data_IF_678740043581
#
_entry.id   IF_678740043581
#
_cell.length_a   1.000
_cell.length_b   1.000
_cell.length_c   1.000
_cell.angle_alpha   90.00
_cell.angle_beta   90.00
_cell.angle_gamma   90.00
#
_symmetry.space_group_name_H-M   'P 1'
#
loop_
_entity.id
_entity.type
_entity.pdbx_description
1 polymer ?
2 polymer ?
3 polymer ?
4 water ?
#
# COMPACT_ATOMS: atom_id res chain seq x y z
N UNK A 1 -18.36 16.92 16.96
CA UNK A 1 -17.48 16.70 15.78
C UNK A 1 -18.23 17.10 14.53
N UNK A 2 -17.56 17.77 13.62
CA UNK A 2 -18.17 18.23 12.38
C UNK A 2 -17.99 17.18 11.28
N UNK A 3 -19.10 16.78 10.68
CA UNK A 3 -19.09 15.78 9.64
C UNK A 3 -18.75 16.33 8.27
N UNK A 4 -17.85 15.64 7.58
CA UNK A 4 -17.43 15.98 6.22
C UNK A 4 -17.96 14.85 5.35
N UNK A 5 -18.81 15.16 4.39
CA UNK A 5 -19.34 14.11 3.53
C UNK A 5 -19.00 14.37 2.07
N UNK A 6 -18.35 13.41 1.42
CA UNK A 6 -18.02 13.58 0.02
C UNK A 6 -18.66 12.58 -0.93
N UNK A 7 -18.81 13.03 -2.17
CA UNK A 7 -19.39 12.23 -3.24
C UNK A 7 -18.52 12.57 -4.44
N UNK A 8 -18.37 11.63 -5.38
CA UNK A 8 -18.83 10.24 -5.34
C UNK A 8 -17.92 9.33 -4.52
N UNK A 9 -18.31 8.07 -4.38
CA UNK A 9 -17.53 7.11 -3.60
C UNK A 9 -16.37 6.56 -4.44
N UNK A 10 -16.60 6.47 -5.75
CA UNK A 10 -15.62 5.98 -6.72
C UNK A 10 -15.86 6.87 -7.93
N UNK A 11 -14.94 6.87 -8.89
CA UNK A 11 -15.11 7.70 -10.07
C UNK A 11 -14.25 7.22 -11.23
N UNK A 12 -14.87 6.83 -12.34
CA UNK A 12 -14.13 6.34 -13.51
C UNK A 12 -14.00 7.44 -14.55
N UNK A 13 -12.81 7.59 -15.13
CA UNK A 13 -12.58 8.65 -16.11
C UNK A 13 -11.64 8.20 -17.23
N UNK A 14 -11.92 8.62 -18.45
CA UNK A 14 -11.05 8.29 -19.56
C UNK A 14 -9.92 9.32 -19.48
N UNK A 15 -8.67 8.84 -19.47
CA UNK A 15 -7.48 9.70 -19.40
C UNK A 15 -7.76 10.88 -20.31
N UNK A 16 -7.77 12.09 -19.74
CA UNK A 16 -8.04 13.28 -20.53
C UNK A 16 -9.29 14.05 -20.11
N UNK A 17 -10.33 13.33 -19.69
CA UNK A 17 -11.57 13.95 -19.24
C UNK A 17 -11.35 14.68 -17.94
N UNK A 18 -12.11 15.74 -17.71
CA UNK A 18 -12.17 16.33 -16.37
C UNK A 18 -12.76 15.38 -15.32
N UNK A 19 -12.82 15.87 -14.08
CA UNK A 19 -13.38 15.13 -12.96
C UNK A 19 -13.67 16.13 -11.83
N UNK A 20 -14.64 15.79 -10.99
CA UNK A 20 -15.00 16.65 -9.88
C UNK A 20 -15.28 15.81 -8.66
N UNK A 21 -14.83 16.29 -7.51
CA UNK A 21 -15.07 15.60 -6.25
C UNK A 21 -15.74 16.68 -5.41
N UNK A 22 -16.86 16.34 -4.80
CA UNK A 22 -17.61 17.28 -3.97
C UNK A 22 -17.45 16.93 -2.50
N UNK A 23 -17.58 17.93 -1.65
CA UNK A 23 -17.45 17.75 -0.21
C UNK A 23 -18.42 18.72 0.44
N UNK A 24 -19.12 18.26 1.47
CA UNK A 24 -20.12 19.06 2.17
C UNK A 24 -19.98 18.93 3.68
N UNK A 25 -19.82 20.06 4.36
CA UNK A 25 -19.66 20.07 5.81
C UNK A 25 -20.96 20.28 6.60
N UNK A 26 -21.06 19.61 7.73
CA UNK A 26 -22.23 19.74 8.59
C UNK A 26 -22.31 21.16 9.14
N UNK A 27 -21.24 21.92 8.98
CA UNK A 27 -21.19 23.31 9.46
C UNK A 27 -20.27 24.14 8.60
N UNK A 28 -20.50 25.45 8.59
CA UNK A 28 -19.68 26.37 7.83
C UNK A 28 -18.23 26.28 8.31
N UNK A 29 -17.28 26.42 7.39
CA UNK A 29 -15.88 26.34 7.76
C UNK A 29 -15.18 27.69 7.78
N UNK A 30 -15.94 28.76 7.65
CA UNK A 30 -15.36 30.10 7.69
C UNK A 30 -15.12 30.48 9.12
N UNK A 31 -13.85 30.58 9.50
CA UNK A 31 -13.57 30.98 10.86
C UNK A 31 -13.83 32.48 11.01
N UNK A 32 -14.02 32.90 12.26
CA UNK A 32 -14.28 34.30 12.57
C UNK A 32 -13.22 35.26 12.07
N UNK A 33 -12.00 34.75 11.84
CA UNK A 33 -10.90 35.58 11.35
C UNK A 33 -10.87 35.73 9.83
N UNK A 34 -11.89 35.21 9.14
CA UNK A 34 -11.97 35.32 7.69
C UNK A 34 -11.32 34.20 6.89
N UNK A 35 -10.75 33.23 7.60
CA UNK A 35 -10.06 32.10 7.00
C UNK A 35 -10.91 30.82 6.94
N UNK A 36 -10.79 30.08 5.85
CA UNK A 36 -11.50 28.80 5.70
C UNK A 36 -10.41 27.73 5.70
N UNK A 37 -10.30 27.03 6.82
CA UNK A 37 -9.29 26.01 6.98
C UNK A 37 -9.72 24.66 6.44
N UNK A 38 -9.65 24.52 5.12
CA UNK A 38 -10.03 23.28 4.45
C UNK A 38 -8.96 22.89 3.45
N UNK A 39 -8.65 21.59 3.37
CA UNK A 39 -7.64 21.12 2.45
C UNK A 39 -8.05 19.82 1.76
N UNK A 40 -7.35 19.50 0.68
CA UNK A 40 -7.58 18.28 -0.09
C UNK A 40 -6.25 17.52 -0.13
N UNK A 41 -6.26 16.25 0.25
CA UNK A 41 -5.05 15.44 0.22
C UNK A 41 -5.20 14.24 -0.71
N UNK A 42 -4.09 13.74 -1.22
CA UNK A 42 -4.07 12.61 -2.14
C UNK A 42 -3.27 11.48 -1.51
N UNK A 43 -3.62 10.25 -1.86
CA UNK A 43 -2.90 9.08 -1.34
C UNK A 43 -2.96 7.91 -2.30
N UNK A 44 -1.81 7.54 -2.85
CA UNK A 44 -1.72 6.39 -3.74
C UNK A 44 -1.25 5.25 -2.85
N UNK A 45 -1.84 4.05 -2.99
CA UNK A 45 -2.02 3.18 -1.83
C UNK A 45 -0.67 2.66 -1.25
N UNK A 46 -0.57 2.71 0.09
CA UNK A 46 0.63 2.24 0.77
C UNK A 46 1.75 3.26 0.74
N UNK A 47 1.36 4.53 0.61
CA UNK A 47 2.31 5.65 0.56
C UNK A 47 1.79 6.70 1.52
N UNK A 48 2.69 7.56 1.99
CA UNK A 48 2.27 8.62 2.87
C UNK A 48 1.39 9.54 2.02
N UNK A 49 0.25 9.98 2.58
CA UNK A 49 -0.56 11.09 2.07
C UNK A 49 0.28 12.30 1.62
N UNK A 50 -0.31 13.12 0.76
CA UNK A 50 0.32 14.33 0.23
C UNK A 50 -0.78 15.37 0.16
N UNK A 51 -0.47 16.62 0.50
CA UNK A 51 -1.50 17.65 0.41
C UNK A 51 -1.46 18.28 -0.99
N UNK A 52 -2.62 18.44 -1.59
CA UNK A 52 -2.71 19.04 -2.89
C UNK A 52 -3.01 20.53 -2.75
N UNK A 53 -4.14 20.84 -2.13
CA UNK A 53 -4.59 22.22 -1.95
C UNK A 53 -4.86 22.46 -0.48
N UNK A 54 -4.67 23.69 -0.02
CA UNK A 54 -4.93 24.08 1.37
C UNK A 54 -5.64 25.42 1.39
N UNK A 55 -6.39 25.70 2.46
CA UNK A 55 -7.11 26.96 2.57
C UNK A 55 -8.04 27.08 1.38
N UNK A 56 -8.65 25.96 1.01
CA UNK A 56 -9.62 25.87 -0.09
C UNK A 56 -9.11 25.99 -1.53
N UNK A 57 -8.43 27.08 -1.87
CA UNK A 57 -7.97 27.26 -3.23
C UNK A 57 -6.48 27.47 -3.49
N UNK A 58 -5.67 27.68 -2.45
CA UNK A 58 -4.22 27.85 -2.66
C UNK A 58 -3.65 26.48 -2.99
N UNK A 59 -2.72 26.43 -3.93
CA UNK A 59 -2.12 25.17 -4.30
C UNK A 59 -0.73 25.01 -3.72
N UNK A 60 -0.41 23.80 -3.28
CA UNK A 60 0.92 23.53 -2.73
C UNK A 60 1.92 23.55 -3.88
N UNK A 61 3.19 23.82 -3.55
CA UNK A 61 4.26 23.87 -4.54
C UNK A 61 4.37 22.50 -5.20
N UNK A 62 4.77 22.46 -6.47
CA UNK A 62 4.91 21.20 -7.17
C UNK A 62 3.61 20.43 -7.40
N UNK A 63 2.50 21.14 -7.52
CA UNK A 63 1.20 20.53 -7.76
C UNK A 63 0.70 21.17 -9.05
N UNK A 64 0.37 20.34 -10.06
CA UNK A 64 0.08 20.78 -11.42
C UNK A 64 -1.02 21.81 -11.43
N UNK A 65 -1.05 22.66 -12.45
CA UNK A 65 -2.07 23.70 -12.56
C UNK A 65 -3.49 23.12 -12.67
N UNK A 66 -3.57 21.87 -13.12
CA UNK A 66 -4.86 21.21 -13.33
C UNK A 66 -5.69 20.85 -12.10
N UNK A 67 -5.13 21.08 -10.92
CA UNK A 67 -5.85 20.77 -9.70
C UNK A 67 -6.40 22.09 -9.18
N UNK A 68 -7.72 22.22 -9.20
CA UNK A 68 -8.39 23.43 -8.75
C UNK A 68 -9.23 23.17 -7.51
N UNK A 69 -9.13 24.06 -6.53
CA UNK A 69 -9.88 23.95 -5.30
C UNK A 69 -10.92 25.04 -5.33
N UNK A 70 -12.18 24.67 -5.13
CA UNK A 70 -13.28 25.63 -5.16
C UNK A 70 -14.21 25.35 -4.01
N UNK A 71 -15.18 26.25 -3.81
CA UNK A 71 -16.15 26.08 -2.75
C UNK A 71 -16.06 27.17 -1.69
N UNK A 72 -17.08 27.22 -0.83
CA UNK A 72 -17.16 28.18 0.28
C UNK A 72 -18.28 27.78 1.26
N UNK A 73 -18.14 28.21 2.52
CA UNK A 73 -19.15 27.90 3.53
C UNK A 73 -19.23 26.44 3.93
N UNK A 74 -20.12 25.68 3.28
CA UNK A 74 -20.27 24.27 3.58
C UNK A 74 -20.03 23.39 2.36
N UNK A 75 -19.99 23.99 1.18
CA UNK A 75 -19.77 23.25 -0.06
C UNK A 75 -18.47 23.60 -0.76
N UNK A 76 -17.64 22.58 -0.95
CA UNK A 76 -16.34 22.73 -1.58
C UNK A 76 -16.20 21.70 -2.68
N UNK A 77 -15.39 22.02 -3.68
CA UNK A 77 -15.17 21.11 -4.80
C UNK A 77 -13.71 21.01 -5.24
N UNK A 78 -13.34 19.81 -5.68
CA UNK A 78 -12.00 19.53 -6.18
C UNK A 78 -12.23 19.22 -7.64
N UNK A 79 -11.55 19.96 -8.50
CA UNK A 79 -11.71 19.77 -9.93
C UNK A 79 -10.37 19.46 -10.60
N UNK A 80 -10.40 18.49 -11.52
CA UNK A 80 -9.20 18.11 -12.25
C UNK A 80 -9.51 18.36 -13.72
N UNK A 81 -8.76 19.26 -14.34
CA UNK A 81 -8.98 19.60 -15.73
C UNK A 81 -8.88 18.39 -16.64
N UNK A 82 -7.69 17.84 -16.74
CA UNK A 82 -7.43 16.67 -17.57
C UNK A 82 -6.85 15.61 -16.64
N UNK A 83 -7.48 14.44 -16.60
CA UNK A 83 -7.03 13.35 -15.75
C UNK A 83 -5.92 12.53 -16.41
N UNK A 84 -4.90 12.18 -15.64
CA UNK A 84 -3.76 11.40 -16.14
C UNK A 84 -3.45 10.14 -15.32
N UNK A 85 -2.69 9.23 -15.92
CA UNK A 85 -2.32 7.97 -15.26
C UNK A 85 -1.90 8.12 -13.80
N UNK A 86 -1.06 9.12 -13.53
CA UNK A 86 -0.56 9.37 -12.18
C UNK A 86 -1.57 9.88 -11.17
N UNK A 87 -2.79 10.17 -11.59
CA UNK A 87 -3.82 10.69 -10.68
C UNK A 87 -4.60 9.62 -9.91
N UNK A 88 -4.31 8.36 -10.22
CA UNK A 88 -4.96 7.22 -9.58
C UNK A 88 -4.70 7.17 -8.07
N UNK A 89 -5.77 7.09 -7.29
CA UNK A 89 -5.64 7.02 -5.84
C UNK A 89 -6.86 7.54 -5.10
N UNK A 90 -6.70 7.84 -3.82
CA UNK A 90 -7.78 8.35 -3.00
C UNK A 90 -7.58 9.82 -2.63
N UNK A 91 -8.66 10.59 -2.66
CA UNK A 91 -8.65 12.01 -2.36
C UNK A 91 -9.56 12.25 -1.17
N UNK A 92 -9.18 13.16 -0.28
CA UNK A 92 -9.98 13.46 0.92
C UNK A 92 -10.13 14.95 1.15
N UNK A 93 -11.21 15.37 1.81
CA UNK A 93 -11.36 16.79 2.16
C UNK A 93 -11.13 16.83 3.64
N UNK A 94 -10.28 17.74 4.08
CA UNK A 94 -9.90 17.82 5.46
C UNK A 94 -10.12 19.22 6.05
N UNK A 95 -10.93 19.26 7.09
CA UNK A 95 -11.24 20.51 7.78
C UNK A 95 -10.42 20.69 9.04
N UNK A 96 -9.97 21.91 9.27
CA UNK A 96 -9.19 22.20 10.43
C UNK A 96 -9.68 23.44 11.12
N UNK A 97 -10.88 23.91 10.74
CA UNK A 97 -11.49 25.11 11.32
C UNK A 97 -12.07 24.85 12.70
N UNK A 98 -12.73 23.70 12.83
CA UNK A 98 -13.34 23.29 14.08
C UNK A 98 -12.47 22.22 14.75
N UNK A 99 -12.61 22.09 16.06
CA UNK A 99 -11.85 21.10 16.81
C UNK A 99 -12.81 19.98 17.20
N UNK A 100 -12.41 18.71 16.98
CA UNK A 100 -11.19 18.18 16.35
C UNK A 100 -11.30 18.13 14.84
N UNK A 101 -10.16 18.13 14.18
CA UNK A 101 -10.10 18.09 12.73
C UNK A 101 -10.71 16.79 12.24
N UNK A 102 -11.55 16.89 11.21
CA UNK A 102 -12.22 15.71 10.65
C UNK A 102 -11.97 15.60 9.15
N UNK A 103 -11.87 14.37 8.68
CA UNK A 103 -11.60 14.08 7.28
C UNK A 103 -12.80 13.37 6.67
N UNK A 104 -13.06 13.63 5.40
CA UNK A 104 -14.16 12.99 4.72
C UNK A 104 -13.80 11.56 4.41
N UNK A 105 -14.77 10.79 3.93
CA UNK A 105 -14.53 9.38 3.60
C UNK A 105 -13.57 9.06 2.46
N UNK A 106 -13.16 10.09 1.73
CA UNK A 106 -12.26 9.87 0.61
C UNK A 106 -13.02 9.45 -0.63
N UNK A 107 -12.40 9.65 -1.78
CA UNK A 107 -13.00 9.29 -3.07
C UNK A 107 -11.90 8.63 -3.89
N UNK A 108 -12.13 7.39 -4.32
CA UNK A 108 -11.17 6.67 -5.14
C UNK A 108 -11.41 7.04 -6.60
N UNK A 109 -10.32 7.25 -7.34
CA UNK A 109 -10.37 7.61 -8.75
C UNK A 109 -9.72 6.47 -9.54
N UNK A 110 -10.39 6.01 -10.60
CA UNK A 110 -9.86 4.95 -11.44
C UNK A 110 -9.81 5.48 -12.87
N UNK A 111 -9.15 4.77 -13.76
CA UNK A 111 -9.00 5.23 -15.13
C UNK A 111 -9.50 4.26 -16.20
N UNK A 112 -10.29 4.77 -17.14
CA UNK A 112 -10.78 3.95 -18.24
C UNK A 112 -9.72 4.04 -19.32
N UNK A 113 -9.18 2.89 -19.69
CA UNK A 113 -8.13 2.79 -20.66
C UNK A 113 -8.50 1.70 -21.67
N UNK A 114 -7.81 1.65 -22.80
CA UNK A 114 -8.10 0.63 -23.79
C UNK A 114 -7.82 -0.77 -23.22
N UNK A 115 -8.59 -1.76 -23.67
CA UNK A 115 -8.46 -3.15 -23.22
C UNK A 115 -7.12 -3.84 -23.55
N UNK A 116 -6.64 -4.66 -22.63
CA UNK A 116 -5.38 -5.38 -22.79
C UNK A 116 -5.47 -6.80 -22.27
N UNK A 117 -4.71 -7.68 -22.91
CA UNK A 117 -4.68 -9.10 -22.56
C UNK A 117 -3.49 -9.37 -21.67
N UNK A 118 -3.67 -10.20 -20.64
CA UNK A 118 -2.59 -10.41 -19.68
C UNK A 118 -1.49 -11.32 -20.22
N UNK A 119 -0.26 -11.01 -19.83
CA UNK A 119 0.89 -11.82 -20.21
C UNK A 119 1.04 -12.77 -19.03
N UNK A 120 0.76 -14.05 -19.27
CA UNK A 120 0.80 -15.10 -18.24
C UNK A 120 2.18 -15.75 -18.00
N UNK A 121 2.42 -16.15 -16.76
CA UNK A 121 3.69 -16.76 -16.41
C UNK A 121 3.49 -17.77 -15.26
N UNK A 122 3.78 -19.03 -15.51
CA UNK A 122 3.59 -20.06 -14.48
C UNK A 122 4.93 -20.43 -13.81
N UNK A 123 4.89 -20.83 -12.54
CA UNK A 123 6.09 -21.18 -11.77
C UNK A 123 5.89 -22.42 -10.90
N UNK A 124 6.69 -23.47 -11.12
CA UNK A 124 6.78 -24.66 -10.27
C UNK A 124 7.43 -24.35 -8.91
N UNK A 125 7.06 -25.10 -7.86
CA UNK A 125 7.49 -24.82 -6.49
C UNK A 125 8.99 -24.94 -6.28
N UNK A 126 9.62 -23.92 -5.73
CA UNK A 126 11.05 -23.95 -5.48
C UNK A 126 11.41 -25.20 -4.67
N UNK A 127 12.44 -25.93 -5.09
CA UNK A 127 12.86 -27.15 -4.38
C UNK A 127 13.09 -26.84 -2.90
N UNK A 128 13.53 -25.61 -2.67
CA UNK A 128 13.80 -25.07 -1.34
C UNK A 128 12.57 -25.16 -0.44
N UNK A 129 11.39 -25.06 -1.03
CA UNK A 129 10.13 -25.17 -0.29
C UNK A 129 9.68 -26.62 -0.29
N UNK A 130 10.10 -27.39 -1.29
CA UNK A 130 9.73 -28.79 -1.40
C UNK A 130 10.23 -29.59 -0.21
N UNK A 131 11.49 -29.39 0.15
CA UNK A 131 12.07 -30.11 1.28
C UNK A 131 11.63 -29.59 2.65
N UNK A 132 10.50 -28.88 2.69
CA UNK A 132 9.98 -28.38 3.95
C UNK A 132 8.60 -29.00 4.17
N UNK A 133 8.12 -29.74 3.16
CA UNK A 133 6.84 -30.41 3.25
C UNK A 133 5.69 -29.93 2.39
N UNK A 134 5.86 -28.79 1.73
CA UNK A 134 4.77 -28.28 0.91
C UNK A 134 5.16 -28.00 -0.52
N UNK A 135 4.26 -27.38 -1.27
CA UNK A 135 4.51 -27.06 -2.68
C UNK A 135 3.59 -25.95 -3.16
N UNK A 136 4.16 -24.82 -3.57
CA UNK A 136 3.34 -23.71 -4.06
C UNK A 136 3.53 -23.47 -5.55
N UNK A 137 2.47 -23.70 -6.31
CA UNK A 137 2.52 -23.47 -7.75
C UNK A 137 1.91 -22.09 -7.96
N UNK A 138 2.70 -21.15 -8.45
CA UNK A 138 2.26 -19.77 -8.67
C UNK A 138 2.11 -19.46 -10.16
N UNK A 139 1.19 -18.55 -10.47
CA UNK A 139 0.90 -18.11 -11.83
C UNK A 139 0.74 -16.59 -11.73
N UNK A 140 1.43 -15.86 -12.61
CA UNK A 140 1.38 -14.39 -12.63
C UNK A 140 0.66 -13.93 -13.87
N UNK A 141 -0.38 -13.13 -13.68
CA UNK A 141 -1.15 -12.57 -14.78
C UNK A 141 -0.93 -11.06 -14.74
N UNK A 142 -0.12 -10.55 -15.66
CA UNK A 142 0.21 -9.14 -15.64
C UNK A 142 -0.26 -8.21 -16.74
N UNK A 143 -0.18 -6.91 -16.44
CA UNK A 143 -0.54 -5.82 -17.32
C UNK A 143 -1.73 -5.99 -18.27
N UNK A 144 -2.92 -6.08 -17.69
CA UNK A 144 -4.15 -6.25 -18.45
C UNK A 144 -5.24 -5.29 -17.99
N UNK A 145 -6.24 -5.08 -18.86
CA UNK A 145 -7.38 -4.22 -18.57
C UNK A 145 -8.60 -4.75 -19.34
N UNK A 146 -9.82 -4.72 -18.73
CA UNK A 146 -10.21 -4.31 -17.37
C UNK A 146 -9.83 -5.24 -16.24
N UNK A 147 -10.20 -4.83 -15.02
CA UNK A 147 -9.94 -5.58 -13.79
C UNK A 147 -10.51 -7.01 -13.80
N UNK A 148 -11.81 -7.13 -14.01
CA UNK A 148 -12.46 -8.43 -14.04
C UNK A 148 -11.76 -9.49 -14.92
N UNK A 149 -11.52 -10.65 -14.34
CA UNK A 149 -10.85 -11.76 -15.02
C UNK A 149 -11.07 -12.96 -14.09
N UNK A 150 -10.71 -14.15 -14.53
CA UNK A 150 -10.89 -15.34 -13.69
C UNK A 150 -9.86 -16.39 -14.04
N UNK A 151 -9.48 -17.22 -13.05
CA UNK A 151 -8.48 -18.26 -13.27
C UNK A 151 -8.81 -19.64 -12.71
N UNK A 152 -8.66 -20.65 -13.56
CA UNK A 152 -8.90 -22.04 -13.19
C UNK A 152 -7.53 -22.69 -13.11
N UNK A 153 -7.39 -23.66 -12.20
CA UNK A 153 -6.15 -24.40 -12.05
C UNK A 153 -6.54 -25.83 -12.38
N UNK A 154 -5.84 -26.43 -13.32
CA UNK A 154 -6.15 -27.80 -13.69
C UNK A 154 -4.96 -28.71 -13.47
N UNK A 155 -5.16 -29.75 -12.67
CA UNK A 155 -4.12 -30.73 -12.39
C UNK A 155 -4.46 -32.03 -13.09
N UNK A 156 -3.67 -32.37 -14.08
CA UNK A 156 -3.87 -33.57 -14.87
C UNK A 156 -5.22 -33.60 -15.59
N UNK A 157 -5.77 -32.42 -15.86
CA UNK A 157 -7.04 -32.32 -16.55
C UNK A 157 -8.21 -31.86 -15.71
N UNK A 158 -8.23 -32.35 -14.48
CA UNK A 158 -9.27 -32.01 -13.53
C UNK A 158 -9.04 -30.61 -12.95
N UNK A 159 -10.12 -29.85 -12.75
CA UNK A 159 -10.02 -28.50 -12.21
C UNK A 159 -10.04 -28.57 -10.68
N UNK A 160 -9.23 -27.71 -10.04
CA UNK A 160 -9.17 -27.65 -8.57
C UNK A 160 -9.62 -26.25 -8.23
N UNK A 161 -10.30 -26.08 -7.10
CA UNK A 161 -10.76 -24.75 -6.69
C UNK A 161 -10.43 -24.36 -5.23
N UNK A 162 -9.57 -25.15 -4.59
CA UNK A 162 -9.17 -24.88 -3.21
C UNK A 162 -7.65 -24.86 -3.08
N UNK A 163 -7.16 -24.09 -2.10
CA UNK A 163 -5.73 -23.93 -1.89
C UNK A 163 -5.34 -22.63 -2.59
N UNK A 164 -6.18 -22.26 -3.54
CA UNK A 164 -6.03 -21.06 -4.35
C UNK A 164 -6.07 -19.78 -3.50
N UNK A 165 -5.14 -18.87 -3.77
CA UNK A 165 -5.07 -17.60 -3.07
C UNK A 165 -4.78 -16.57 -4.15
N UNK A 166 -5.67 -15.58 -4.27
CA UNK A 166 -5.52 -14.56 -5.29
C UNK A 166 -5.29 -13.14 -4.78
N UNK A 167 -4.54 -12.37 -5.58
CA UNK A 167 -4.23 -10.99 -5.26
C UNK A 167 -4.19 -10.11 -6.50
N UNK A 168 -4.84 -8.96 -6.39
CA UNK A 168 -4.91 -7.99 -7.45
C UNK A 168 -4.14 -6.79 -6.93
N UNK A 169 -3.48 -6.10 -7.83
CA UNK A 169 -2.71 -4.90 -7.50
C UNK A 169 -3.62 -3.73 -7.90
N UNK A 170 -3.39 -2.57 -7.31
CA UNK A 170 -4.17 -1.38 -7.67
C UNK A 170 -3.84 -1.04 -9.11
N UNK A 171 -4.67 -0.19 -9.72
CA UNK A 171 -4.44 0.24 -11.08
C UNK A 171 -3.09 0.95 -11.19
N UNK A 172 -2.20 0.38 -12.01
CA UNK A 172 -0.87 0.94 -12.20
C UNK A 172 -0.88 2.40 -12.66
N UNK A 173 -0.06 3.23 -12.00
CA UNK A 173 0.04 4.66 -12.29
C UNK A 173 0.83 5.07 -13.51
N UNK A 174 1.22 4.09 -14.32
CA UNK A 174 2.01 4.38 -15.51
C UNK A 174 1.23 3.99 -16.75
N UNK A 175 0.70 2.77 -16.76
CA UNK A 175 -0.05 2.31 -17.91
C UNK A 175 -1.51 1.99 -17.61
N UNK A 176 -1.92 2.27 -16.37
CA UNK A 176 -3.28 2.05 -15.92
C UNK A 176 -3.76 0.59 -15.97
N UNK A 177 -2.85 -0.35 -16.15
CA UNK A 177 -3.25 -1.76 -16.20
C UNK A 177 -3.29 -2.40 -14.81
N UNK A 178 -3.44 -3.72 -14.79
CA UNK A 178 -3.48 -4.50 -13.56
C UNK A 178 -2.55 -5.70 -13.66
N UNK A 179 -2.53 -6.48 -12.60
CA UNK A 179 -1.73 -7.69 -12.51
C UNK A 179 -2.43 -8.45 -11.40
N UNK A 180 -2.18 -9.74 -11.33
CA UNK A 180 -2.81 -10.57 -10.32
C UNK A 180 -1.95 -11.81 -10.11
N UNK A 181 -1.88 -12.26 -8.87
CA UNK A 181 -1.13 -13.47 -8.58
C UNK A 181 -2.12 -14.52 -8.09
N UNK A 182 -1.91 -15.77 -8.51
CA UNK A 182 -2.75 -16.88 -8.12
C UNK A 182 -1.79 -18.02 -7.77
N UNK A 183 -1.84 -18.47 -6.52
CA UNK A 183 -0.98 -19.57 -6.10
C UNK A 183 -1.84 -20.73 -5.60
N UNK A 184 -1.37 -21.93 -5.87
CA UNK A 184 -2.07 -23.14 -5.48
C UNK A 184 -1.18 -23.91 -4.51
N UNK A 185 -1.49 -23.80 -3.23
CA UNK A 185 -0.72 -24.46 -2.22
C UNK A 185 -1.24 -25.85 -1.93
N UNK A 186 -0.36 -26.84 -2.09
CA UNK A 186 -0.70 -28.21 -1.82
C UNK A 186 0.48 -28.92 -1.12
N UNK A 187 0.26 -30.13 -0.62
CA UNK A 187 1.32 -30.88 0.05
C UNK A 187 2.27 -31.47 -0.97
N UNK A 188 3.50 -31.80 -0.55
CA UNK A 188 4.46 -32.40 -1.48
C UNK A 188 4.00 -33.79 -1.93
N UNK A 189 3.39 -34.57 -1.04
CA UNK A 189 2.90 -35.90 -1.39
C UNK A 189 1.90 -35.80 -2.52
N UNK A 190 0.97 -34.85 -2.37
CA UNK A 190 -0.07 -34.61 -3.35
C UNK A 190 0.59 -34.17 -4.66
N UNK A 191 1.54 -33.24 -4.55
CA UNK A 191 2.27 -32.73 -5.69
C UNK A 191 3.00 -33.80 -6.50
N UNK A 192 3.78 -34.65 -5.83
CA UNK A 192 4.56 -35.70 -6.51
C UNK A 192 3.71 -36.79 -7.20
N UNK A 193 2.42 -36.88 -6.87
CA UNK A 193 1.58 -37.89 -7.51
C UNK A 193 1.18 -37.39 -8.88
N UNK A 194 1.00 -36.09 -9.00
CA UNK A 194 0.55 -35.53 -10.27
C UNK A 194 1.64 -35.00 -11.19
N UNK A 195 1.41 -35.15 -12.48
CA UNK A 195 2.38 -34.72 -13.48
C UNK A 195 2.10 -33.35 -14.09
N UNK A 196 1.01 -33.26 -14.83
CA UNK A 196 0.62 -32.03 -15.51
C UNK A 196 -0.17 -31.04 -14.64
N UNK A 197 0.30 -29.80 -14.60
CA UNK A 197 -0.34 -28.74 -13.83
C UNK A 197 -0.60 -27.63 -14.84
N UNK A 198 -1.77 -27.02 -14.75
CA UNK A 198 -2.13 -25.96 -15.70
C UNK A 198 -2.75 -24.71 -15.07
N UNK A 199 -2.62 -23.59 -15.76
CA UNK A 199 -3.16 -22.31 -15.32
C UNK A 199 -3.97 -21.70 -16.47
N UNK A 200 -5.30 -21.73 -16.36
CA UNK A 200 -6.19 -21.20 -17.39
C UNK A 200 -6.79 -19.86 -17.01
N UNK A 201 -6.60 -18.87 -17.88
CA UNK A 201 -7.10 -17.53 -17.64
C UNK A 201 -7.97 -17.02 -18.77
N UNK A 202 -9.19 -16.60 -18.43
CA UNK A 202 -10.10 -16.07 -19.43
C UNK A 202 -10.31 -14.56 -19.15
N UNK A 203 -10.17 -13.75 -20.21
CA UNK A 203 -10.31 -12.29 -20.07
C UNK A 203 -11.09 -11.74 -21.26
N UNK A 204 -11.90 -10.74 -20.99
CA UNK A 204 -12.75 -10.06 -21.99
C UNK A 204 -12.16 -9.96 -23.41
N UNK A 205 -10.86 -9.76 -23.49
CA UNK A 205 -10.14 -9.63 -24.76
C UNK A 205 -10.22 -10.85 -25.67
N UNK A 206 -10.76 -11.95 -25.17
CA UNK A 206 -10.92 -13.17 -25.96
C UNK A 206 -11.70 -14.22 -25.20
N UNK A 207 -12.57 -14.91 -25.92
CA UNK A 207 -13.40 -15.96 -25.37
C UNK A 207 -12.54 -17.21 -25.12
N UNK A 208 -11.49 -17.35 -25.92
CA UNK A 208 -10.59 -18.49 -25.79
C UNK A 208 -9.52 -18.22 -24.73
N UNK A 209 -9.19 -19.24 -23.92
CA UNK A 209 -8.56 -19.03 -22.63
C UNK A 209 -7.04 -19.02 -22.80
N UNK A 210 -6.33 -18.27 -21.95
CA UNK A 210 -4.87 -18.25 -22.02
C UNK A 210 -4.43 -19.43 -21.16
N UNK A 211 -3.76 -20.38 -21.79
CA UNK A 211 -3.32 -21.61 -21.15
C UNK A 211 -1.81 -21.74 -21.02
N UNK A 212 -1.32 -21.68 -19.78
CA UNK A 212 0.09 -21.84 -19.45
C UNK A 212 0.21 -23.04 -18.52
N UNK A 213 1.07 -24.00 -18.85
CA UNK A 213 1.24 -25.21 -18.01
C UNK A 213 2.66 -25.73 -18.06
N UNK A 214 2.94 -26.73 -17.21
CA UNK A 214 4.25 -27.37 -17.14
C UNK A 214 4.08 -28.84 -16.73
N UNK A 215 4.93 -29.74 -17.24
CA UNK A 215 4.86 -31.16 -16.90
C UNK A 215 5.98 -31.55 -15.96
N UNK A 216 5.66 -31.66 -14.66
CA UNK A 216 6.62 -32.02 -13.61
C UNK A 216 7.23 -33.36 -13.95
N UNK A 217 8.30 -33.34 -14.73
CA UNK A 217 8.97 -34.55 -15.20
C UNK A 217 10.15 -34.05 -16.04
N UNK A 218 9.80 -33.38 -17.14
CA UNK A 218 10.77 -32.81 -18.07
C UNK A 218 10.91 -31.34 -17.77
N UNK A 219 12.08 -30.95 -17.27
CA UNK A 219 12.32 -29.54 -16.98
C UNK A 219 13.79 -29.21 -17.07
N UNK B 3 13.82 13.73 6.05
CA UNK B 3 12.59 14.54 6.32
C UNK B 3 11.94 14.05 7.62
N UNK B 4 11.13 12.99 7.54
CA UNK B 4 10.55 12.43 8.75
C UNK B 4 10.70 10.91 8.77
N UNK B 5 11.58 10.43 9.64
CA UNK B 5 11.78 8.99 9.77
C UNK B 5 10.90 8.56 10.95
N UNK B 6 10.22 7.42 10.82
CA UNK B 6 9.36 6.91 11.89
C UNK B 6 9.77 5.51 12.32
N UNK B 7 9.41 5.10 13.54
CA UNK B 7 9.75 3.76 14.02
C UNK B 7 9.13 2.66 13.15
N UNK B 8 9.51 1.42 13.40
CA UNK B 8 8.98 0.31 12.62
C UNK B 8 7.74 -0.35 13.18
N UNK B 9 7.18 -1.29 12.42
CA UNK B 9 5.99 -2.03 12.83
C UNK B 9 6.22 -2.71 14.18
N UNK B 10 5.18 -2.82 15.00
CA UNK B 10 5.30 -3.44 16.32
C UNK B 10 4.14 -4.29 16.79
N UNK B 11 4.40 -5.59 16.91
CA UNK B 11 3.40 -6.54 17.38
C UNK B 11 3.42 -6.44 18.89
N UNK B 12 2.53 -5.65 19.47
CA UNK B 12 2.47 -5.50 20.91
C UNK B 12 1.20 -6.18 21.40
N UNK B 13 1.24 -6.78 22.58
CA UNK B 13 0.04 -7.46 23.09
C UNK B 13 -1.03 -6.57 23.74
N UNK B 14 -2.26 -7.05 23.65
CA UNK B 14 -3.43 -6.41 24.21
C UNK B 14 -3.16 -6.00 25.66
N UNK B 15 -3.63 -4.82 26.04
CA UNK B 15 -3.42 -4.32 27.40
C UNK B 15 -2.15 -3.51 27.60
N UNK B 16 -1.18 -3.68 26.70
CA UNK B 16 0.10 -2.98 26.78
C UNK B 16 0.06 -1.54 26.30
N UNK B 17 1.21 -0.87 26.38
CA UNK B 17 1.36 0.51 25.92
C UNK B 17 2.36 0.48 24.77
N UNK B 18 2.67 1.63 24.20
CA UNK B 18 3.59 1.68 23.06
C UNK B 18 3.99 3.14 22.82
N UNK B 19 5.25 3.34 22.41
CA UNK B 19 5.76 4.68 22.15
C UNK B 19 6.31 4.73 20.74
N UNK B 20 5.82 5.66 19.92
CA UNK B 20 6.27 5.79 18.54
C UNK B 20 7.09 7.05 18.37
N UNK B 21 8.22 6.96 17.68
CA UNK B 21 9.03 8.16 17.48
C UNK B 21 9.03 8.61 16.03
N UNK B 22 9.08 9.91 15.87
CA UNK B 22 9.10 10.53 14.58
C UNK B 22 10.28 11.49 14.65
N UNK B 23 11.25 11.33 13.74
CA UNK B 23 12.46 12.17 13.77
C UNK B 23 12.69 13.00 12.51
N UNK B 24 12.92 14.30 12.71
CA UNK B 24 13.13 15.19 11.60
C UNK B 24 14.60 15.39 11.32
N UNK B 25 14.95 15.49 10.05
CA UNK B 25 16.34 15.68 9.66
C UNK B 25 16.51 17.06 8.99
N UNK B 26 16.12 17.15 7.73
CA UNK B 26 16.28 18.39 7.00
C UNK B 26 15.88 19.70 7.68
N UNK B 27 15.07 19.62 8.73
CA UNK B 27 14.60 20.83 9.40
C UNK B 27 14.61 20.74 10.91
N UNK B 28 14.06 21.77 11.55
CA UNK B 28 13.96 21.83 12.99
C UNK B 28 12.48 21.77 13.40
N UNK B 29 12.12 20.74 14.18
CA UNK B 29 10.73 20.53 14.59
C UNK B 29 10.12 21.53 15.57
N UNK B 30 10.86 22.57 15.93
CA UNK B 30 10.32 23.56 16.84
C UNK B 30 9.36 24.45 16.08
N UNK B 31 9.76 24.80 14.86
CA UNK B 31 9.00 25.69 14.01
C UNK B 31 7.73 25.10 13.43
N UNK B 32 7.46 23.85 13.75
CA UNK B 32 6.27 23.20 13.22
C UNK B 32 5.44 22.53 14.29
N UNK B 33 4.19 22.26 13.94
CA UNK B 33 3.26 21.56 14.82
C UNK B 33 3.35 20.12 14.33
N UNK B 34 3.56 19.18 15.22
CA UNK B 34 3.61 17.79 14.79
C UNK B 34 2.26 17.16 15.12
N UNK B 35 1.52 16.79 14.09
CA UNK B 35 0.21 16.16 14.28
C UNK B 35 0.33 14.71 13.84
N UNK B 36 -0.39 13.82 14.51
CA UNK B 36 -0.37 12.39 14.17
C UNK B 36 -1.75 12.00 13.67
N UNK B 37 -1.79 11.18 12.63
CA UNK B 37 -3.07 10.74 12.08
C UNK B 37 -3.14 9.20 12.07
N UNK B 38 -4.29 8.65 12.43
CA UNK B 38 -4.50 7.22 12.43
C UNK B 38 -5.18 6.79 11.13
N UNK B 39 -4.82 5.63 10.60
CA UNK B 39 -5.45 5.14 9.40
C UNK B 39 -5.64 3.64 9.54
N UNK B 40 -6.84 3.22 9.94
CA UNK B 40 -7.12 1.79 10.04
C UNK B 40 -7.30 1.45 8.58
N UNK B 41 -6.38 0.64 8.01
CA UNK B 41 -6.33 0.44 6.56
C UNK B 41 -7.60 -0.24 6.04
N UNK B 42 -8.70 0.51 6.13
CA UNK B 42 -10.04 0.11 5.74
C UNK B 42 -10.73 1.47 5.65
N UNK B 43 -10.70 2.18 6.78
CA UNK B 43 -11.29 3.51 6.91
C UNK B 43 -10.34 4.58 6.42
N UNK B 44 -10.75 5.82 6.60
CA UNK B 44 -9.93 6.93 6.17
C UNK B 44 -9.00 7.34 7.28
N UNK B 45 -8.52 8.57 7.17
CA UNK B 45 -7.61 9.14 8.13
C UNK B 45 -8.42 9.66 9.30
N UNK B 46 -7.84 9.58 10.49
CA UNK B 46 -8.48 10.05 11.70
C UNK B 46 -7.46 10.89 12.43
N UNK B 47 -7.72 12.18 12.56
CA UNK B 47 -6.81 13.08 13.26
C UNK B 47 -6.73 12.70 14.74
N UNK B 48 -5.51 12.47 15.23
CA UNK B 48 -5.30 12.10 16.63
C UNK B 48 -5.10 13.33 17.53
N UNK B 49 -4.15 14.17 17.17
CA UNK B 49 -3.88 15.35 17.96
C UNK B 49 -2.62 15.97 17.42
N UNK B 50 -2.19 17.05 18.05
CA UNK B 50 -0.97 17.72 17.62
C UNK B 50 -0.24 18.40 18.77
N UNK B 51 1.06 18.57 18.63
CA UNK B 51 1.91 19.19 19.65
C UNK B 51 2.83 20.24 19.07
N UNK B 52 3.02 21.31 19.84
CA UNK B 52 3.89 22.41 19.47
C UNK B 52 5.20 22.21 20.24
N UNK B 53 6.16 21.50 19.64
CA UNK B 53 7.35 20.98 20.34
C UNK B 53 8.11 22.07 21.11
N UNK B 54 8.11 23.30 20.57
CA UNK B 54 8.78 24.47 21.15
C UNK B 54 8.47 24.73 22.62
N UNK B 55 7.34 24.25 23.07
CA UNK B 55 6.95 24.43 24.46
C UNK B 55 6.12 23.24 24.88
N UNK B 56 6.27 22.16 24.13
CA UNK B 56 5.53 20.94 24.40
C UNK B 56 4.09 21.19 24.76
N UNK B 57 3.45 22.06 23.98
CA UNK B 57 2.05 22.41 24.20
C UNK B 57 1.22 21.59 23.21
N UNK B 58 0.23 20.84 23.70
CA UNK B 58 -0.58 20.02 22.80
C UNK B 58 -2.09 19.99 23.06
N UNK B 59 -2.81 19.39 22.10
CA UNK B 59 -4.28 19.23 22.11
C UNK B 59 -4.59 17.86 21.55
N UNK B 60 -5.57 17.17 22.11
CA UNK B 60 -5.92 15.83 21.61
C UNK B 60 -7.40 15.76 21.29
N UNK B 61 -7.76 14.98 20.29
CA UNK B 61 -9.16 14.82 19.91
C UNK B 61 -9.85 14.17 21.11
N UNK B 62 -11.12 14.50 21.37
CA UNK B 62 -11.89 13.86 22.45
C UNK B 62 -11.68 12.34 22.55
N UNK B 63 -11.79 11.64 21.42
CA UNK B 63 -11.63 10.19 21.43
C UNK B 63 -10.25 9.69 21.88
N UNK B 64 -9.28 10.59 21.94
CA UNK B 64 -7.95 10.18 22.33
C UNK B 64 -7.45 10.70 23.69
N UNK B 65 -8.18 11.64 24.32
CA UNK B 65 -7.76 12.17 25.63
C UNK B 65 -7.51 10.95 26.49
N UNK B 66 -6.52 11.02 27.38
CA UNK B 66 -6.24 9.87 28.24
C UNK B 66 -5.78 8.57 27.60
N UNK B 67 -5.88 8.42 26.28
CA UNK B 67 -5.41 7.21 25.62
C UNK B 67 -4.15 7.50 24.81
N UNK B 68 -3.82 8.78 24.63
CA UNK B 68 -2.63 9.17 23.90
C UNK B 68 -1.84 10.24 24.65
N UNK B 69 -0.51 10.17 24.55
CA UNK B 69 0.35 11.15 25.20
C UNK B 69 1.40 11.63 24.21
N UNK B 70 1.48 12.94 24.04
CA UNK B 70 2.43 13.55 23.13
C UNK B 70 3.52 14.30 23.85
N UNK B 71 4.75 14.07 23.39
CA UNK B 71 5.93 14.69 23.98
C UNK B 71 6.89 14.96 22.82
N UNK B 72 7.87 15.82 23.04
CA UNK B 72 8.85 16.14 22.00
C UNK B 72 10.25 16.24 22.58
N UNK B 73 11.25 16.09 21.72
CA UNK B 73 12.65 16.15 22.12
C UNK B 73 13.38 17.08 21.17
N UNK B 74 13.31 18.38 21.47
CA UNK B 74 13.98 19.39 20.66
C UNK B 74 15.44 19.00 20.44
N UNK B 75 16.00 18.29 21.41
CA UNK B 75 17.40 17.87 21.34
C UNK B 75 17.69 16.92 20.19
N UNK B 76 16.99 15.80 20.13
CA UNK B 76 17.23 14.86 19.04
C UNK B 76 16.26 15.07 17.86
N UNK B 77 15.49 16.16 17.90
CA UNK B 77 14.53 16.48 16.84
C UNK B 77 13.53 15.34 16.68
N UNK B 78 12.89 14.97 17.78
CA UNK B 78 11.96 13.86 17.78
C UNK B 78 10.68 14.13 18.53
N UNK B 79 9.57 13.63 17.99
CA UNK B 79 8.25 13.76 18.60
C UNK B 79 7.76 12.34 18.89
N UNK B 80 7.02 12.19 19.97
CA UNK B 80 6.51 10.89 20.38
C UNK B 80 5.01 10.90 20.59
N UNK B 81 4.42 9.75 20.36
CA UNK B 81 2.99 9.54 20.56
C UNK B 81 2.92 8.23 21.34
N UNK B 82 2.65 8.32 22.63
CA UNK B 82 2.56 7.15 23.48
C UNK B 82 1.11 6.74 23.67
N UNK B 83 0.76 5.56 23.19
CA UNK B 83 -0.60 5.07 23.33
C UNK B 83 -0.65 4.07 24.50
N UNK B 84 -1.67 4.17 25.33
CA UNK B 84 -1.83 3.28 26.48
C UNK B 84 -3.07 2.42 26.33
N UNK B 85 -3.14 1.33 27.09
CA UNK B 85 -4.29 0.42 27.04
C UNK B 85 -4.72 0.03 25.61
N UNK B 86 -3.73 -0.37 24.82
CA UNK B 86 -3.98 -0.77 23.45
C UNK B 86 -4.96 -1.92 23.37
N UNK B 87 -5.77 -1.94 22.32
CA UNK B 87 -6.75 -2.99 22.09
C UNK B 87 -6.82 -3.20 20.58
N UNK B 88 -7.80 -3.95 20.10
CA UNK B 88 -7.95 -4.19 18.67
C UNK B 88 -8.31 -2.92 17.87
N UNK B 89 -8.83 -1.91 18.55
CA UNK B 89 -9.19 -0.67 17.88
C UNK B 89 -7.99 0.19 17.49
N UNK B 90 -6.82 -0.16 18.03
CA UNK B 90 -5.60 0.58 17.75
C UNK B 90 -4.76 -0.04 16.68
N UNK B 91 -5.00 -1.32 16.38
CA UNK B 91 -4.25 -2.00 15.32
C UNK B 91 -4.49 -1.17 14.04
N UNK B 92 -3.54 -0.28 13.74
CA UNK B 92 -3.60 0.63 12.60
C UNK B 92 -2.23 1.07 12.11
N UNK B 93 -2.20 2.09 11.25
CA UNK B 93 -0.98 2.66 10.71
C UNK B 93 -1.05 4.14 11.09
N UNK B 94 -0.12 4.58 11.92
CA UNK B 94 -0.11 5.96 12.36
C UNK B 94 0.96 6.73 11.61
N UNK B 95 0.66 7.97 11.26
CA UNK B 95 1.61 8.83 10.56
C UNK B 95 1.86 10.10 11.40
N UNK B 96 3.07 10.64 11.34
CA UNK B 96 3.34 11.89 12.03
C UNK B 96 3.42 12.87 10.86
N UNK B 97 3.02 14.12 11.07
CA UNK B 97 3.04 15.09 9.99
C UNK B 97 3.29 16.54 10.41
N UNK B 98 3.95 17.30 9.55
CA UNK B 98 4.21 18.70 9.80
C UNK B 98 3.62 19.40 8.58
N UNK B 99 2.31 19.62 8.63
CA UNK B 99 1.55 20.22 7.55
C UNK B 99 2.05 21.53 6.97
N UNK B 100 2.53 22.43 7.83
CA UNK B 100 2.97 23.74 7.40
C UNK B 100 3.65 23.73 6.03
N UNK B 101 4.56 22.79 5.82
CA UNK B 101 5.25 22.68 4.54
C UNK B 101 5.09 21.27 3.96
N UNK B 102 4.09 20.57 4.49
CA UNK B 102 3.70 19.23 4.09
C UNK B 102 4.76 18.13 4.19
N UNK B 103 5.23 17.86 5.41
CA UNK B 103 6.23 16.81 5.63
C UNK B 103 5.56 15.60 6.26
N UNK B 104 5.74 14.45 5.62
CA UNK B 104 5.15 13.21 6.09
C UNK B 104 6.21 12.16 6.37
N UNK B 105 5.86 11.21 7.23
CA UNK B 105 6.74 10.11 7.58
C UNK B 105 6.14 8.84 6.99
N UNK B 106 6.97 7.93 6.48
CA UNK B 106 6.50 6.69 5.84
C UNK B 106 5.42 5.85 6.54
N UNK B 107 5.16 6.12 7.81
CA UNK B 107 4.14 5.39 8.53
C UNK B 107 4.68 4.31 9.43
N UNK B 108 3.97 4.05 10.51
CA UNK B 108 4.36 3.02 11.45
C UNK B 108 3.17 2.10 11.65
N UNK B 109 3.30 0.84 11.24
CA UNK B 109 2.22 -0.13 11.38
C UNK B 109 2.23 -0.70 12.79
N UNK B 110 1.05 -0.84 13.39
CA UNK B 110 0.93 -1.37 14.73
C UNK B 110 -0.17 -2.45 14.82
N UNK B 111 0.22 -3.65 15.22
CA UNK B 111 -0.74 -4.71 15.37
C UNK B 111 -0.83 -5.08 16.85
N UNK B 112 -2.04 -5.00 17.40
CA UNK B 112 -2.27 -5.38 18.77
C UNK B 112 -2.84 -6.80 18.65
N UNK B 113 -2.05 -7.76 19.13
CA UNK B 113 -2.46 -9.16 19.07
C UNK B 113 -1.80 -9.89 20.23
N UNK B 114 -2.34 -11.05 20.60
CA UNK B 114 -1.76 -11.82 21.67
C UNK B 114 -0.69 -12.69 21.00
N UNK B 115 -1.06 -13.27 19.85
CA UNK B 115 -0.20 -14.14 19.07
C UNK B 115 1.21 -13.57 18.82
N UNK B 116 2.20 -14.47 18.76
CA UNK B 116 3.60 -14.12 18.56
C UNK B 116 4.02 -13.82 17.12
N UNK B 117 5.14 -13.13 17.02
CA UNK B 117 5.76 -12.76 15.76
C UNK B 117 6.31 -13.99 15.04
N UNK B 118 6.13 -14.02 13.73
CA UNK B 118 6.65 -15.11 12.89
C UNK B 118 7.36 -14.44 11.73
N UNK B 119 8.50 -15.00 11.34
CA UNK B 119 9.27 -14.45 10.24
C UNK B 119 8.94 -15.22 8.98
N UNK B 120 8.99 -14.55 7.82
CA UNK B 120 8.55 -15.17 6.57
C UNK B 120 9.62 -16.05 5.93
N UNK B 121 9.18 -17.04 5.16
CA UNK B 121 10.13 -17.89 4.45
C UNK B 121 10.09 -17.45 2.98
N UNK B 122 11.23 -16.99 2.47
CA UNK B 122 11.35 -16.49 1.11
C UNK B 122 11.77 -17.58 0.12
N UNK B 123 10.95 -17.82 -0.88
CA UNK B 123 11.24 -18.83 -1.89
C UNK B 123 11.41 -18.18 -3.24
N UNK B 124 12.54 -18.43 -3.90
CA UNK B 124 12.76 -17.83 -5.22
C UNK B 124 11.89 -18.57 -6.22
N UNK B 125 11.36 -17.84 -7.20
CA UNK B 125 10.53 -18.44 -8.23
C UNK B 125 11.22 -18.26 -9.58
N UNK B 126 11.88 -19.32 -10.02
CA UNK B 126 12.56 -19.31 -11.30
C UNK B 126 11.79 -20.20 -12.25
N UNK B 127 11.79 -19.85 -13.55
CA UNK B 127 10.79 -20.35 -14.50
C UNK B 127 11.06 -21.79 -14.86
N UNK B 128 10.04 -22.48 -15.36
CA UNK B 128 10.16 -23.88 -15.78
C UNK B 128 11.18 -23.91 -16.92
N UNK B 129 11.52 -25.11 -17.42
CA UNK B 129 12.44 -25.27 -18.54
C UNK B 129 12.36 -24.10 -19.53
N UNK B 130 13.31 -23.17 -19.42
CA UNK B 130 13.38 -22.01 -20.29
C UNK B 130 12.11 -21.50 -20.99
N UNK B 131 10.97 -21.47 -20.30
CA UNK B 131 9.74 -20.95 -20.90
C UNK B 131 10.16 -19.56 -21.38
N UNK B 132 10.20 -19.37 -22.71
CA UNK B 132 10.62 -18.10 -23.29
C UNK B 132 9.56 -17.23 -24.00
N UNK B 133 8.94 -16.28 -23.28
CA UNK B 133 7.97 -15.41 -23.94
C UNK B 133 8.77 -14.21 -24.52
N UNK B 134 9.22 -14.42 -25.76
CA UNK B 134 9.99 -13.44 -26.50
C UNK B 134 11.40 -13.16 -26.01
N UNK B 135 11.71 -11.87 -25.95
CA UNK B 135 13.01 -11.37 -25.53
C UNK B 135 12.96 -10.91 -24.07
N UNK B 136 12.03 -11.44 -23.29
CA UNK B 136 11.91 -11.06 -21.89
C UNK B 136 11.89 -12.27 -20.98
N UNK B 137 12.18 -12.01 -19.71
CA UNK B 137 12.19 -13.05 -18.70
C UNK B 137 11.44 -12.50 -17.50
N UNK B 138 10.52 -13.30 -16.99
CA UNK B 138 9.70 -12.91 -15.84
C UNK B 138 10.10 -13.86 -14.70
N UNK B 139 10.44 -13.31 -13.54
CA UNK B 139 10.84 -14.11 -12.37
C UNK B 139 10.06 -13.64 -11.15
N UNK B 140 9.96 -14.50 -10.14
CA UNK B 140 9.20 -14.13 -8.97
C UNK B 140 9.86 -14.47 -7.66
N UNK B 141 9.23 -14.00 -6.58
CA UNK B 141 9.70 -14.21 -5.21
C UNK B 141 8.45 -14.45 -4.33
N UNK B 142 8.33 -15.65 -3.77
CA UNK B 142 7.19 -16.00 -2.92
C UNK B 142 7.50 -15.87 -1.43
N UNK B 143 7.05 -14.78 -0.82
CA UNK B 143 7.28 -14.51 0.59
C UNK B 143 6.03 -14.99 1.33
N UNK B 144 6.12 -16.06 2.11
CA UNK B 144 4.94 -16.55 2.82
C UNK B 144 5.13 -16.94 4.29
N UNK B 145 4.00 -16.99 5.01
CA UNK B 145 4.01 -17.37 6.41
C UNK B 145 4.61 -16.39 7.39
N UNK B 146 4.01 -15.21 7.53
CA UNK B 146 4.51 -14.20 8.45
C UNK B 146 3.44 -13.43 9.19
N UNK B 147 3.83 -12.91 10.35
CA UNK B 147 2.93 -12.12 11.14
C UNK B 147 3.87 -11.24 11.92
N UNK B 148 3.53 -9.97 12.10
CA UNK B 148 2.39 -9.33 11.42
C UNK B 148 2.84 -8.47 10.24
N UNK B 149 1.93 -7.67 9.71
CA UNK B 149 2.23 -6.76 8.61
C UNK B 149 3.14 -5.70 9.21
N UNK B 150 3.96 -5.02 8.38
CA UNK B 150 4.11 -5.34 6.97
C UNK B 150 5.40 -6.10 6.68
N UNK B 151 5.72 -6.12 5.40
CA UNK B 151 6.92 -6.74 4.87
C UNK B 151 7.40 -5.70 3.86
N UNK B 152 8.69 -5.64 3.60
CA UNK B 152 9.20 -4.67 2.65
C UNK B 152 10.05 -5.43 1.64
N UNK B 153 9.63 -5.44 0.38
CA UNK B 153 10.35 -6.18 -0.67
C UNK B 153 10.94 -5.28 -1.76
N UNK B 154 12.16 -5.59 -2.17
CA UNK B 154 12.84 -4.83 -3.21
C UNK B 154 13.73 -5.78 -4.03
N UNK B 155 14.02 -5.38 -5.26
CA UNK B 155 14.87 -6.19 -6.13
C UNK B 155 16.19 -5.45 -6.27
N UNK B 156 17.26 -6.11 -5.83
CA UNK B 156 18.60 -5.55 -5.85
C UNK B 156 18.67 -4.25 -5.06
N UNK B 157 18.23 -4.31 -3.80
CA UNK B 157 18.24 -3.17 -2.90
C UNK B 157 17.47 -1.97 -3.45
N UNK B 158 16.74 -2.19 -4.55
CA UNK B 158 15.98 -1.12 -5.19
C UNK B 158 16.44 -0.78 -6.61
N UNK B 159 17.59 -1.30 -7.02
CA UNK B 159 18.15 -1.07 -8.36
C UNK B 159 17.17 -1.40 -9.48
N UNK B 160 16.38 -2.45 -9.28
CA UNK B 160 15.38 -2.85 -10.26
C UNK B 160 14.08 -2.08 -9.97
N UNK B 161 14.05 -0.84 -10.49
CA UNK B 161 12.92 0.06 -10.30
C UNK B 161 11.86 0.08 -11.42
N UNK B 162 11.73 -1.03 -12.16
CA UNK B 162 10.73 -1.10 -13.22
C UNK B 162 10.51 -2.54 -13.68
N UNK B 163 9.29 -2.85 -14.08
CA UNK B 163 8.97 -4.20 -14.50
C UNK B 163 8.75 -5.00 -13.23
N UNK B 164 8.19 -4.34 -12.22
CA UNK B 164 7.94 -4.93 -10.91
C UNK B 164 6.46 -4.88 -10.56
N UNK B 165 5.97 -5.94 -9.94
CA UNK B 165 4.58 -6.05 -9.49
C UNK B 165 4.65 -6.72 -8.12
N UNK B 166 4.29 -6.00 -7.08
CA UNK B 166 4.32 -6.55 -5.73
C UNK B 166 2.90 -6.63 -5.21
N UNK B 167 2.34 -7.83 -5.25
CA UNK B 167 0.96 -8.08 -4.85
C UNK B 167 0.68 -7.97 -3.36
N UNK B 168 -0.44 -7.31 -3.01
CA UNK B 168 -0.96 -7.21 -1.65
C UNK B 168 -0.98 -8.56 -0.95
N UNK B 169 -0.66 -8.54 0.34
CA UNK B 169 -0.61 -9.76 1.11
C UNK B 169 -1.99 -10.21 1.49
N UNK B 170 -2.21 -11.52 1.39
CA UNK B 170 -3.49 -12.11 1.78
C UNK B 170 -3.25 -12.98 3.01
N UNK B 171 -4.10 -12.77 4.01
CA UNK B 171 -4.06 -13.49 5.27
C UNK B 171 -4.75 -14.81 5.08
N UNK B 172 -4.26 -15.85 5.73
CA UNK B 172 -4.85 -17.16 5.62
C UNK B 172 -4.39 -17.94 6.85
N UNK B 173 -5.34 -18.51 7.58
CA UNK B 173 -5.02 -19.30 8.76
C UNK B 173 -4.14 -18.54 9.77
N UNK B 174 -4.37 -17.24 9.92
CA UNK B 174 -3.63 -16.39 10.85
C UNK B 174 -2.16 -16.13 10.49
N UNK B 175 -1.87 -16.24 9.21
CA UNK B 175 -0.53 -15.99 8.68
C UNK B 175 -0.67 -15.34 7.31
N UNK B 176 0.11 -14.30 7.05
CA UNK B 176 0.05 -13.63 5.76
C UNK B 176 0.92 -14.33 4.72
N UNK B 177 0.73 -13.93 3.46
CA UNK B 177 1.51 -14.43 2.32
C UNK B 177 1.53 -13.30 1.28
N UNK B 178 2.65 -13.16 0.59
CA UNK B 178 2.86 -12.09 -0.38
C UNK B 178 3.72 -12.58 -1.53
N UNK B 179 3.63 -11.91 -2.68
CA UNK B 179 4.39 -12.27 -3.85
C UNK B 179 4.83 -11.05 -4.64
N UNK B 180 5.80 -11.21 -5.53
CA UNK B 180 6.29 -10.11 -6.34
C UNK B 180 6.88 -10.68 -7.59
N UNK B 181 6.78 -9.95 -8.70
CA UNK B 181 7.33 -10.41 -9.95
C UNK B 181 8.27 -9.37 -10.51
N UNK B 182 9.08 -9.76 -11.48
CA UNK B 182 10.00 -8.86 -12.13
C UNK B 182 10.26 -9.35 -13.54
N UNK B 183 9.95 -8.50 -14.52
CA UNK B 183 10.17 -8.84 -15.92
C UNK B 183 11.33 -8.00 -16.44
N UNK B 184 12.29 -8.67 -17.06
CA UNK B 184 13.46 -8.01 -17.59
C UNK B 184 13.80 -8.56 -18.96
N UNK B 185 14.86 -8.05 -19.55
CA UNK B 185 15.29 -8.47 -20.87
C UNK B 185 16.05 -9.80 -20.78
N UNK B 186 15.86 -10.66 -21.77
CA UNK B 186 16.49 -11.97 -21.81
C UNK B 186 18.00 -11.95 -21.55
N UNK B 187 18.66 -10.86 -21.92
CA UNK B 187 20.11 -10.76 -21.75
C UNK B 187 20.62 -10.69 -20.31
N UNK B 188 20.09 -9.76 -19.51
CA UNK B 188 20.53 -9.61 -18.13
C UNK B 188 20.57 -10.92 -17.34
N UNK B 189 19.43 -11.43 -16.90
CA UNK B 189 19.40 -12.70 -16.15
C UNK B 189 19.52 -13.84 -17.18
N UNK B 190 20.30 -14.90 -16.86
CA UNK B 190 21.08 -15.12 -15.62
C UNK B 190 22.46 -14.46 -15.53
N UNK B 191 22.97 -13.94 -16.64
CA UNK B 191 24.28 -13.27 -16.67
C UNK B 191 24.45 -12.34 -15.46
N UNK B 192 23.66 -11.27 -15.43
CA UNK B 192 23.68 -10.38 -14.30
C UNK B 192 22.71 -11.05 -13.32
N UNK B 193 23.16 -11.19 -12.07
CA UNK B 193 22.34 -11.80 -11.04
C UNK B 193 21.21 -10.92 -10.52
N UNK B 194 20.19 -11.60 -9.99
CA UNK B 194 18.99 -10.95 -9.46
C UNK B 194 18.65 -11.47 -8.07
N UNK B 195 18.31 -10.55 -7.18
CA UNK B 195 18.00 -10.84 -5.80
C UNK B 195 16.82 -10.02 -5.28
N UNK B 196 15.96 -10.64 -4.46
CA UNK B 196 14.85 -9.91 -3.88
C UNK B 196 15.05 -9.88 -2.39
N UNK B 197 15.09 -8.68 -1.86
CA UNK B 197 15.31 -8.46 -0.45
C UNK B 197 13.96 -8.33 0.22
N UNK B 198 13.75 -9.09 1.27
CA UNK B 198 12.52 -9.08 2.02
C UNK B 198 12.85 -8.72 3.45
N UNK B 199 12.35 -7.59 3.92
CA UNK B 199 12.61 -7.18 5.29
C UNK B 199 11.33 -7.21 6.13
N UNK B 200 11.33 -8.00 7.18
CA UNK B 200 10.17 -8.09 8.05
C UNK B 200 10.46 -7.29 9.31
N UNK B 201 10.27 -5.95 9.25
CA UNK B 201 10.76 -5.09 10.32
C UNK B 201 10.18 -5.45 11.71
N UNK B 202 9.04 -6.13 11.70
CA UNK B 202 8.37 -6.53 12.93
C UNK B 202 9.15 -7.55 13.75
N UNK B 203 10.16 -8.16 13.12
CA UNK B 203 11.01 -9.16 13.78
C UNK B 203 12.47 -9.00 13.37
N UNK B 204 12.88 -7.75 13.08
CA UNK B 204 14.24 -7.44 12.66
C UNK B 204 14.84 -8.56 11.80
N UNK B 205 14.23 -8.76 10.62
CA UNK B 205 14.64 -9.79 9.69
C UNK B 205 14.86 -9.22 8.29
N UNK B 206 16.02 -9.52 7.71
CA UNK B 206 16.35 -9.08 6.35
C UNK B 206 16.73 -10.38 5.68
N UNK B 207 16.19 -10.64 4.49
CA UNK B 207 16.49 -11.87 3.78
C UNK B 207 16.64 -11.55 2.30
N UNK B 208 17.78 -11.92 1.73
CA UNK B 208 18.08 -11.69 0.32
C UNK B 208 18.12 -13.02 -0.38
N UNK B 209 17.33 -13.18 -1.44
CA UNK B 209 17.31 -14.41 -2.21
C UNK B 209 17.74 -14.25 -3.66
N UNK B 210 18.86 -14.88 -3.98
CA UNK B 210 19.46 -14.89 -5.31
C UNK B 210 18.63 -15.86 -6.18
N UNK B 211 17.88 -15.32 -7.13
CA UNK B 211 17.11 -16.20 -8.01
C UNK B 211 18.14 -16.76 -8.99
N UNK B 212 18.35 -18.07 -8.90
CA UNK B 212 19.29 -18.81 -9.74
C UNK B 212 18.46 -19.72 -10.66
N UNK B 213 19.02 -20.07 -11.83
CA UNK B 213 18.36 -20.98 -12.78
C UNK B 213 18.30 -22.37 -12.20
N UNK B 214 17.14 -23.00 -12.29
CA UNK B 214 16.98 -24.34 -11.74
C UNK B 214 17.71 -25.36 -12.63
N UNK B 215 17.92 -26.58 -12.09
CA UNK B 215 18.60 -27.64 -12.84
C UNK B 215 17.83 -28.98 -12.75
N UNK B 216 18.39 -29.93 -11.99
CA UNK B 216 17.85 -31.30 -11.82
C UNK B 216 16.59 -31.40 -10.92
N UNK B 217 15.53 -30.67 -11.29
CA UNK B 217 14.30 -30.68 -10.51
C UNK B 217 13.13 -30.05 -11.27
CA UNK C 1 3.90 30.96 14.63
C UNK C 1 4.56 31.54 13.38
N UNK C 2 3.86 31.48 12.23
CA UNK C 2 2.88 30.45 11.89
C UNK C 2 3.51 29.07 11.87
N UNK C 3 2.83 28.09 12.45
CA UNK C 3 3.36 26.72 12.51
C UNK C 3 2.46 25.71 11.79
N UNK C 4 1.37 26.21 11.22
CA UNK C 4 0.45 25.34 10.52
C UNK C 4 -0.41 26.14 9.56
N UNK C 5 -1.06 25.43 8.64
CA UNK C 5 -1.93 26.06 7.66
C UNK C 5 -3.39 25.90 8.11
N UNK C 6 -3.57 25.23 9.25
CA UNK C 6 -4.88 25.01 9.82
C UNK C 6 -5.00 26.02 10.96
N UNK C 7 -6.11 26.00 11.69
CA UNK C 7 -6.34 26.94 12.78
C UNK C 7 -5.37 26.70 13.95
N UNK C 8 -4.64 27.74 14.36
CA UNK C 8 -3.67 27.63 15.44
C UNK C 8 -4.20 27.28 16.82
N UNK C 9 -3.29 26.82 17.67
CA UNK C 9 -3.59 26.42 19.04
C UNK C 9 -4.00 27.57 19.94
N UNK C 10 -5.06 27.30 20.71
CA UNK C 10 -5.64 28.26 21.65
C UNK C 10 -4.99 28.17 23.04
#
# INVERSE_FOLDING_TARGET
>A
DVVMTQTPLSLSVTIGQPASISCKSSQSLLDSDGKTYLIWVFQRPGQSPKRLIFLVSKRDSGVPDRFTGSGSGTDFTLKISRVEAEDVGVYYCWQGTHFPHTVGGGTKLEIARADAAPTVSIFPPSSEQLTSGGASVVCFLNNFYPKDINVKWKIDGSERQNGVLNSWTDQDSKDSTYSMSSTLTLTKDEYERHNSYTCEATHKTSTSPIVKSFNRNEC
>B
KVKLQQSGAELVRSGASVKLSCTASGFNIKDYYIQWVKQRPEQGLEWIGWIDPENGNSEYAPRFQGKATMTADTLSNTAYLQLSSLTSEDTAVYYCNADLHDYWGQGTTLTVSSAKTTAPSVYPLAPVCGDTTGSSVTLGCLVKGYFPEPVTLTWNSGSLSSGVHTFPAVLQSDLYTLSSSVTVTSSTWPSQSITCNVAHPASSTKVDKKIEPRVTS
>C
APKTNMKHMA
#
